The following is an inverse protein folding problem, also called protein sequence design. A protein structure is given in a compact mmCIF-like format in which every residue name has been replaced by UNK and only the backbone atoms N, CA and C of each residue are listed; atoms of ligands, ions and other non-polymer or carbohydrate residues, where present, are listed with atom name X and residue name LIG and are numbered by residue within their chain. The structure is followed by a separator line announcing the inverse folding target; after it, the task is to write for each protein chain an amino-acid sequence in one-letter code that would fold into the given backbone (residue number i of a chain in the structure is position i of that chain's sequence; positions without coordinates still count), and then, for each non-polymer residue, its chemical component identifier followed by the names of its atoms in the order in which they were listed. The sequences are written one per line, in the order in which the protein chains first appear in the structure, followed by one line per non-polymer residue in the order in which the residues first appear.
data_IF_173984590495
#
_entry.id   IF_173984590495
#
_cell.length_a   1.000
_cell.length_b   1.000
_cell.length_c   1.000
_cell.angle_alpha   90.00
_cell.angle_beta   90.00
_cell.angle_gamma   90.00
#
_symmetry.space_group_name_H-M   'P 1'
#
loop_
_entity.id
_entity.type
_entity.pdbx_description
1 polymer ?
#
# COMPACT_ATOMS: atom_id res chain seq x y z
N UNK A 1 29.33 1.05 5.30
CA UNK A 1 29.66 1.34 3.50
C UNK A 1 29.06 0.09 3.12
N UNK A 2 28.06 1.44 1.84
CA UNK A 2 27.51 0.45 1.37
C UNK A 2 28.24 0.26 -0.08
N UNK A 3 28.21 -1.23 -1.09
CA UNK A 3 28.28 -1.64 -2.14
C UNK A 3 28.44 -0.41 -2.68
N UNK A 4 29.58 -0.49 -4.44
CA UNK A 4 29.98 0.50 -5.10
C UNK A 4 28.56 0.61 -6.12
N UNK A 5 27.53 1.35 -6.52
CA UNK A 5 26.46 0.89 -7.57
C UNK A 5 25.64 0.72 -7.20
N UNK A 6 25.14 1.08 -6.15
CA UNK A 6 23.65 1.38 -5.18
C UNK A 6 22.61 1.80 -5.82
N UNK A 7 23.17 3.38 -5.97
CA UNK A 7 22.09 3.70 -7.01
C UNK A 7 21.51 3.19 -8.16
N UNK A 8 22.65 2.77 -8.56
CA UNK A 8 22.07 2.54 -10.28
C UNK A 8 21.19 0.89 -9.99
N UNK A 9 21.74 0.26 -9.02
CA UNK A 9 20.94 -1.13 -8.61
C UNK A 9 19.22 -0.62 -8.29
N UNK A 10 19.19 0.66 -7.56
CA UNK A 10 17.53 0.95 -6.94
C UNK A 10 17.08 1.32 -8.15
N UNK A 11 17.78 2.19 -9.27
CA UNK A 11 17.29 2.69 -10.22
C UNK A 11 16.68 1.39 -11.24
N UNK A 12 17.66 0.59 -11.57
CA UNK A 12 17.32 -0.68 -12.69
C UNK A 12 15.96 -1.79 -11.52
N UNK A 13 16.01 -1.60 -10.58
CA UNK A 13 14.82 -2.13 -9.76
C UNK A 13 13.61 -1.36 -9.84
N UNK A 14 13.61 -0.11 -9.88
CA UNK A 14 12.23 0.81 -10.47
C UNK A 14 11.98 0.25 -11.73
N UNK A 15 13.26 0.54 -12.82
CA UNK A 15 12.56 0.45 -14.17
C UNK A 15 11.65 -1.42 -14.29
N UNK A 16 12.52 -1.94 -13.59
CA UNK A 16 11.88 -3.56 -13.39
C UNK A 16 10.88 -3.33 -13.05
N UNK A 17 10.25 -2.88 -11.95
CA UNK A 17 9.15 -3.00 -11.44
C UNK A 17 8.05 -2.56 -12.19
N UNK A 18 9.00 -0.82 -13.15
CA UNK A 18 7.64 -0.58 -14.26
C UNK A 18 7.31 -1.53 -15.23
N UNK A 19 8.02 -2.34 -16.02
CA UNK A 19 8.45 -3.09 -16.93
C UNK A 19 7.06 -4.27 -16.55
N UNK A 20 7.35 -4.75 -15.02
CA UNK A 20 6.08 -5.87 -14.34
C UNK A 20 4.53 -5.25 -14.78
N UNK A 21 4.39 -3.97 -14.12
CA UNK A 21 3.02 -3.63 -14.06
C UNK A 21 2.14 -3.17 -15.76
N UNK A 22 3.53 -2.96 -16.15
CA UNK A 22 3.23 -2.79 -18.08
C UNK A 22 2.99 -4.25 -18.23
N UNK A 23 3.41 -5.10 -18.17
CA UNK A 23 3.15 -6.72 -19.04
C UNK A 23 1.84 -7.34 -17.79
N UNK A 24 1.59 -6.92 -17.09
CA UNK A 24 0.57 -7.20 -15.91
C UNK A 24 -0.83 -6.49 -15.76
N UNK A 25 -0.72 -5.94 -17.24
CA UNK A 25 -2.57 -4.46 -17.05
C UNK A 25 -3.53 -5.43 -16.52
N UNK A 26 -4.24 -6.62 -16.09
CA UNK A 26 -5.00 -7.28 -15.44
C UNK A 26 -4.99 -7.40 -14.49
N UNK A 27 -3.58 -6.57 -13.55
CA UNK A 27 -3.78 -6.38 -12.31
C UNK A 27 -3.55 -4.79 -11.69
N UNK A 28 -4.26 -4.52 -12.63
CA UNK A 28 -4.10 -2.95 -12.31
C UNK A 28 -5.25 -2.29 -11.13
N UNK A 29 -6.18 -2.80 -11.12
CA UNK A 29 -6.79 -2.57 -9.83
C UNK A 29 -6.86 -2.86 -8.55
N UNK A 30 -5.91 -4.25 -8.82
CA UNK A 30 -5.44 -4.62 -7.43
C UNK A 30 -3.90 -3.77 -7.11
N UNK A 31 -3.52 -3.36 -7.69
CA UNK A 31 -2.04 -2.40 -7.59
C UNK A 31 -2.78 -0.86 -7.31
N UNK A 32 -4.00 -0.47 -7.92
CA UNK A 32 -4.63 0.53 -7.03
C UNK A 32 -4.92 0.89 -6.00
N UNK A 33 -5.82 -0.38 -5.28
CA UNK A 33 -6.05 -0.63 -4.08
C UNK A 33 -4.99 -1.02 -3.30
N UNK A 34 -3.86 -1.86 -3.59
CA UNK A 34 -3.09 -1.05 -2.58
C UNK A 34 -2.23 0.09 -2.63
N UNK A 35 -2.18 0.99 -3.55
CA UNK A 35 -1.74 2.56 -3.57
C UNK A 35 -2.68 3.21 -2.55
N UNK A 36 -3.76 3.47 -3.32
CA UNK A 36 -4.87 3.56 -2.43
C UNK A 36 -5.14 3.24 -0.79
N UNK A 37 -4.88 2.14 -0.48
CA UNK A 37 -5.12 1.88 0.84
C UNK A 37 -3.42 2.39 1.38
N UNK A 38 -2.42 1.99 0.97
CA UNK A 38 -1.08 2.38 1.82
C UNK A 38 -1.29 3.57 1.70
N UNK A 39 -2.16 4.74 0.45
CA UNK A 39 -2.22 6.10 1.23
C UNK A 39 -2.89 6.74 2.29
N UNK A 40 -3.84 6.04 2.73
CA UNK A 40 -4.89 6.18 3.17
C UNK A 40 -4.08 5.89 5.27
N UNK A 41 -2.91 4.83 5.28
CA UNK A 41 -2.25 4.49 6.16
C UNK A 41 -1.43 6.09 5.88
N UNK A 42 -0.51 6.70 4.83
CA UNK A 42 0.51 7.09 5.16
C UNK A 42 -0.24 8.67 5.52
N UNK A 43 -1.36 9.34 4.86
CA UNK A 43 -2.10 9.92 5.74
C UNK A 43 -2.84 10.10 7.17
N UNK A 44 -2.69 9.20 7.79
CA UNK A 44 -2.48 9.32 9.08
C UNK A 44 -1.23 9.94 9.73
N UNK A 45 -0.50 9.68 9.14
CA UNK A 45 1.07 10.82 9.33
C UNK A 45 1.00 12.20 8.77
N UNK A 46 0.27 12.58 7.83
CA UNK A 46 0.18 13.66 7.18
C UNK A 46 1.34 13.48 5.84
N UNK A 47 1.98 11.99 5.38
CA UNK A 47 2.63 11.91 4.63
C UNK A 47 2.33 12.26 3.25
N UNK A 48 1.11 11.96 2.45
CA UNK A 48 0.70 12.16 1.84
C UNK A 48 -0.77 13.50 1.49
N UNK A 49 -0.50 14.29 0.69
CA UNK A 49 -1.84 14.97 0.31
C UNK A 49 -3.31 14.53 0.23
N UNK A 50 -4.69 14.45 0.54
CA UNK A 50 -5.75 14.19 0.39
C UNK A 50 -6.18 14.13 -1.10
N UNK A 51 -5.53 15.22 -1.91
CA UNK A 51 -6.05 15.12 -2.80
C UNK A 51 -5.04 14.40 -4.01
N UNK A 52 -4.05 13.76 -3.41
CA UNK A 52 -3.49 12.67 -4.17
C UNK A 52 -4.17 10.80 -3.67
N UNK A 53 -4.56 11.18 -3.13
CA UNK A 53 -5.55 9.75 -2.21
C UNK A 53 -6.81 9.77 -3.27
N UNK A 54 -7.18 11.02 -3.57
CA UNK A 54 -8.82 11.30 -4.00
C UNK A 54 -8.59 10.99 -5.35
N UNK A 55 -7.61 11.39 -6.55
CA UNK A 55 -7.12 11.01 -7.89
C UNK A 55 -6.72 9.18 -7.60
N UNK A 56 -6.10 8.23 -6.42
CA UNK A 56 -6.08 7.39 -6.32
C UNK A 56 -7.59 6.14 -6.13
N UNK A 57 -7.89 7.26 -5.68
CA UNK A 57 -9.49 6.57 -5.53
C UNK A 57 -10.26 6.57 -6.98
N UNK A 58 -10.13 7.46 -7.51
CA UNK A 58 -10.62 7.98 -9.40
C UNK A 58 -10.40 6.98 -9.44
N UNK A 59 -8.69 6.39 -9.79
CA UNK A 59 -8.39 5.84 -10.46
C UNK A 59 -8.96 4.22 -10.46
N UNK A 60 -9.11 3.64 -8.74
CA UNK A 60 -9.29 2.32 -8.64
C UNK A 60 -11.12 2.27 -8.91
N UNK A 61 -11.63 3.43 -8.97
CA UNK A 61 -13.71 2.81 -9.27
C UNK A 61 -13.15 3.27 -10.88
N UNK A 62 -12.45 3.77 -11.81
CA UNK A 62 -12.75 3.70 -12.97
C UNK A 62 -12.45 2.37 -13.62
N UNK A 63 -11.49 1.97 -13.11
CA UNK A 63 -10.90 0.09 -12.68
C UNK A 63 -12.19 -0.98 -12.63
N UNK A 64 -12.91 -0.87 -11.51
CA UNK A 64 -14.10 -1.28 -11.03
C UNK A 64 -14.73 -2.51 -12.14
N UNK A 65 -15.24 -1.81 -12.99
CA UNK A 65 -16.33 -1.96 -14.19
C UNK A 65 -15.56 -2.64 -15.43
N UNK A 66 -14.07 -2.30 -15.71
CA UNK A 66 -13.14 -3.13 -16.38
C UNK A 66 -13.32 -4.43 -16.71
N UNK A 67 -14.01 -5.23 -17.55
CA UNK A 67 -13.91 -6.80 -17.63
C UNK A 67 -12.09 -7.44 -17.37
N UNK A 68 -11.26 -6.86 -17.99
CA UNK A 68 -9.88 -7.08 -18.18
C UNK A 68 -9.31 -7.08 -16.86
N UNK A 69 -9.61 -7.02 -15.46
CA UNK A 69 -9.03 -6.65 -14.49
C UNK A 69 -9.05 -8.05 -13.75
N UNK A 70 -8.84 -8.85 -13.48
CA UNK A 70 -8.23 -9.82 -12.48
C UNK A 70 -8.60 -9.68 -11.02
N UNK A 71 -9.45 -10.54 -10.66
CA UNK A 71 -9.59 -10.72 -8.91
C UNK A 71 -8.80 -11.77 -8.52
N UNK A 72 -8.23 -10.80 -7.18
CA UNK A 72 -7.62 -12.38 -6.49
C UNK A 72 -8.34 -13.27 -5.37
N UNK A 73 -9.70 -12.61 -5.20
CA UNK A 73 -10.91 -13.00 -4.05
C UNK A 73 -10.25 -13.09 -2.93
N UNK A 74 -8.76 -12.52 -2.59
CA UNK A 74 -8.48 -12.37 -1.32
C UNK A 74 -9.20 -11.77 -0.42
N UNK A 75 -8.74 -11.78 1.08
CA UNK A 75 -9.37 -10.95 2.43
C UNK A 75 -9.60 -9.74 1.75
N UNK A 76 -8.00 -9.49 1.73
CA UNK A 76 -7.52 -8.15 1.44
C UNK A 76 -8.10 -7.46 0.42
N UNK A 77 -8.38 -7.91 -0.61
CA UNK A 77 -8.91 -7.40 -2.16
C UNK A 77 -10.48 -7.16 -1.90
N UNK A 78 -11.18 -8.31 -0.83
CA UNK A 78 -12.88 -7.95 -0.74
C UNK A 78 -12.64 -7.12 0.42
N UNK A 79 -11.90 -6.71 1.46
CA UNK A 79 -12.32 -5.65 2.53
C UNK A 79 -11.90 -4.22 1.82
N UNK A 80 -10.79 -3.95 1.05
CA UNK A 80 -10.09 -2.97 -0.08
C UNK A 80 -11.59 -2.34 -0.89
N UNK A 81 -12.20 -3.08 -1.50
CA UNK A 81 -13.34 -2.91 -2.38
C UNK A 81 -14.63 -2.48 -1.47
N UNK A 82 -14.52 -3.00 -0.31
CA UNK A 82 -15.58 -2.37 0.54
C UNK A 82 -15.70 -1.12 1.49
N UNK A 83 -14.36 -1.09 1.65
CA UNK A 83 -13.81 0.37 1.43
C UNK A 83 -13.82 1.50 0.72
N UNK A 84 -13.80 0.96 -0.47
CA UNK A 84 -14.13 2.08 -1.79
C UNK A 84 -15.75 2.08 -1.97
N UNK A 85 -16.49 0.84 -1.81
CA UNK A 85 -17.75 1.27 -2.30
C UNK A 85 -18.54 2.55 -0.51
N UNK A 86 -18.01 1.80 0.33
CA UNK A 86 -18.54 2.99 1.61
C UNK A 86 -18.48 4.53 1.41
N UNK A 87 -16.93 4.46 0.77
CA UNK A 87 -16.23 6.05 0.31
C UNK A 87 -17.27 6.60 -0.76
N UNK A 88 -17.43 6.13 -1.85
CA UNK A 88 -18.34 6.07 -3.23
C UNK A 88 -20.26 6.62 -2.50
N UNK A 89 -20.33 6.10 -0.96
CA UNK A 89 -21.75 5.87 -0.44
C UNK A 89 -21.63 7.58 0.34
N UNK A 90 -20.63 8.35 0.83
CA UNK A 90 -20.26 9.50 1.11
C UNK A 90 -20.47 10.51 0.64
N UNK A 91 -21.63 11.40 0.48
CA UNK A 91 -22.03 12.76 -0.85
C UNK A 91 -20.84 13.48 -0.18
N UNK A 92 -20.22 13.60 1.26
CA UNK A 92 -19.23 14.79 1.10
C UNK A 92 -18.05 14.38 0.51
N UNK A 93 -17.84 13.04 0.12
CA UNK A 93 -16.23 12.79 -0.57
C UNK A 93 -16.84 12.45 -1.63
N UNK A 94 -17.96 12.23 -2.59
CA UNK A 94 -18.66 12.05 -3.89
C UNK A 94 -18.31 13.53 -4.25
N UNK A 95 -18.51 14.91 -3.78
CA UNK A 95 -18.53 15.79 -4.27
C UNK A 95 -17.08 16.50 -4.27
N UNK A 96 -16.39 16.01 -3.50
CA UNK A 96 -14.43 16.02 -3.47
C UNK A 96 -14.21 15.46 -4.44
N UNK A 97 -14.57 14.68 -5.10
CA UNK A 97 -13.68 13.27 -5.36
C UNK A 97 -14.68 14.14 -7.34
N UNK A 98 -15.68 14.34 -7.20
CA UNK A 98 -15.88 15.08 -8.77
C UNK A 98 -14.99 16.21 -9.28
N UNK A 99 -14.89 16.95 -8.44
CA UNK A 99 -14.02 18.27 -8.78
C UNK A 99 -12.44 18.42 -7.14
N UNK A 100 -11.65 17.90 -7.19
CA UNK A 100 -10.82 17.94 -6.57
C UNK A 100 -10.34 18.83 -6.24
N UNK A 101 -10.07 20.03 -7.30
CA UNK A 101 -9.19 21.05 -7.13
C UNK A 101 -10.08 22.98 -7.22
N UNK A 102 -11.26 22.15 -7.50
CA UNK A 102 -12.18 23.62 -7.01
C UNK A 102 -12.55 23.96 -5.46
N UNK A 103 -12.38 22.90 -4.77
CA UNK A 103 -11.79 22.78 -3.02
C UNK A 103 -10.98 22.96 -2.27
N UNK A 104 -9.72 23.17 -3.23
CA UNK A 104 -8.15 23.61 -2.80
C UNK A 104 -7.74 24.66 -2.35
N UNK A 105 -8.68 25.58 -2.39
CA UNK A 105 -8.38 26.44 -1.23
C UNK A 105 -9.14 26.45 0.27
N UNK A 106 -9.64 25.60 0.41
CA UNK A 106 -10.20 25.13 1.71
C UNK A 106 -10.22 23.49 2.53
N UNK A 107 -10.69 23.13 1.75
CA UNK A 107 -11.00 21.84 1.75
C UNK A 107 -9.95 19.97 1.90
N UNK A 108 -8.51 20.51 1.86
CA UNK A 108 -8.18 19.46 2.73
C UNK A 108 -8.56 19.27 3.74
N UNK A 109 -9.46 19.91 4.47
CA UNK A 109 -9.88 19.76 5.92
C UNK A 109 -11.19 18.76 5.77
N UNK A 110 -11.74 18.44 4.47
CA UNK A 110 -12.72 17.73 4.23
C UNK A 110 -12.37 16.11 3.90
N UNK A 111 -11.68 16.34 2.75
CA UNK A 111 -11.20 14.84 2.67
C UNK A 111 -10.62 14.52 3.33
N UNK A 112 -9.81 14.80 4.14
CA UNK A 112 -8.55 14.24 5.06
C UNK A 112 -9.08 13.64 6.34
N UNK A 113 -10.32 14.27 7.26
CA UNK A 113 -11.00 13.62 8.26
C UNK A 113 -12.26 12.17 7.43
N UNK A 114 -11.87 12.60 5.72
CA UNK A 114 -13.37 11.35 5.29
C UNK A 114 -12.18 10.02 5.38
N UNK A 115 -11.36 10.66 4.65
CA UNK A 115 -10.24 9.56 3.97
C UNK A 115 -9.28 8.91 5.41
N UNK A 116 -9.10 9.84 6.40
CA UNK A 116 -8.83 9.23 7.97
C UNK A 116 -9.97 8.24 8.55
N UNK A 117 -11.02 8.27 7.77
CA UNK A 117 -11.99 7.27 9.17
C UNK A 117 -12.32 6.18 7.77
N UNK A 118 -11.18 5.81 6.78
CA UNK A 118 -11.02 4.46 6.54
C UNK A 118 -10.20 3.50 7.78
N UNK A 119 -11.84 2.97 8.60
CA UNK A 119 -11.23 2.18 9.77
C UNK A 119 -9.82 1.19 9.74
N UNK A 120 -8.84 1.64 9.95
CA UNK A 120 -7.82 0.18 10.32
C UNK A 120 -8.49 -0.80 10.46
N UNK A 121 -9.92 -0.84 11.68
CA UNK A 121 -10.28 -1.93 11.82
C UNK A 121 -11.18 -2.38 11.20
N UNK A 122 -11.60 -1.97 10.18
CA UNK A 122 -12.47 -2.60 8.65
C UNK A 122 -11.45 -3.34 8.21
N UNK A 123 -9.97 -2.92 8.12
CA UNK A 123 -8.96 -3.97 7.15
C UNK A 123 -7.94 -4.93 8.43
N UNK A 124 -8.36 -4.80 9.60
CA UNK A 124 -7.65 -5.07 10.31
C UNK A 124 -8.22 -5.87 11.94
N UNK A 125 -9.56 -5.57 12.02
CA UNK A 125 -10.52 -6.19 12.86
C UNK A 125 -10.30 -5.48 14.26
N UNK A 126 -9.47 -4.41 14.56
CA UNK A 126 -8.90 -4.00 15.91
C UNK A 126 -8.90 -2.42 16.00
N UNK A 127 -9.14 -2.27 17.15
CA UNK A 127 -8.89 -0.69 17.38
C UNK A 127 -7.88 -0.25 18.28
N UNK A 128 -6.36 -0.10 17.55
CA UNK A 128 -5.14 0.87 18.52
C UNK A 128 -5.33 1.76 18.18
N UNK A 129 -4.72 2.62 19.09
CA UNK A 129 -4.45 4.25 19.44
C UNK A 129 -3.15 4.22 18.18
N UNK A 130 -2.53 3.03 17.49
CA UNK A 130 -1.45 3.39 16.13
C UNK A 130 -2.00 2.39 15.22
N UNK A 131 -3.21 2.74 14.23
CA UNK A 131 -3.60 1.14 13.97
C UNK A 131 -3.40 2.03 12.38
N UNK A 132 -2.97 2.91 11.60
CA UNK A 132 -2.01 3.13 10.03
C UNK A 132 -0.87 1.96 10.11
N UNK A 133 -0.03 2.25 10.71
CA UNK A 133 1.47 1.19 10.19
C UNK A 133 0.70 -0.40 10.46
N UNK A 134 0.33 -0.73 11.47
CA UNK A 134 -0.06 -1.93 11.35
C UNK A 134 -1.41 -2.09 9.94
N UNK A 135 -1.78 -1.59 9.84
CA UNK A 135 -2.75 -1.72 7.90
C UNK A 135 -2.33 -1.49 6.98
N UNK A 136 -0.82 -0.29 6.84
CA UNK A 136 0.22 -0.71 5.98
C UNK A 136 0.53 -1.74 5.52
N UNK A 137 1.34 -2.50 6.76
CA UNK A 137 1.92 -3.73 7.26
C UNK A 137 0.72 -4.65 6.87
N UNK A 138 -0.27 -5.08 6.85
CA UNK A 138 -1.43 -5.53 6.62
C UNK A 138 -1.74 -5.46 5.08
N UNK A 139 -1.77 -4.22 4.38
CA UNK A 139 -1.61 -4.34 3.28
C UNK A 139 -0.47 -4.52 2.02
N UNK A 140 0.97 -4.36 2.46
CA UNK A 140 1.76 -4.99 2.11
C UNK A 140 1.84 -6.47 2.22
N UNK A 141 1.49 -7.25 3.14
CA UNK A 141 1.83 -8.52 3.07
C UNK A 141 0.49 -9.08 2.34
N UNK A 142 -0.61 -8.75 2.29
CA UNK A 142 -1.87 -9.47 1.17
C UNK A 142 -1.27 -9.20 -0.18
N UNK A 143 -0.96 -8.10 -0.12
CA UNK A 143 -0.28 -7.46 -1.54
C UNK A 143 0.73 -8.73 -2.41
N UNK A 144 1.68 -8.88 -1.63
CA UNK A 144 2.92 -9.90 -1.57
C UNK A 144 1.94 -11.19 -1.76
N UNK A 145 1.45 -11.67 -1.01
CA UNK A 145 0.93 -12.85 -0.71
C UNK A 145 -0.20 -13.06 -2.44
N UNK A 146 -1.23 -12.35 -2.27
CA UNK A 146 -1.38 -12.25 -3.57
C UNK A 146 -1.04 -12.14 -5.31
N UNK A 147 0.64 -12.01 -5.07
CA UNK A 147 1.42 -11.91 -6.15
C UNK A 147 1.05 -10.67 -6.97
N UNK A 148 0.80 -9.32 -6.54
CA UNK A 148 0.15 -8.37 -6.96
C UNK A 148 1.25 -7.73 -7.27
N UNK A 149 2.35 -7.45 -6.10
CA UNK A 149 3.93 -6.72 -6.21
C UNK A 149 4.76 -7.38 -5.87
N UNK A 150 6.06 -7.57 -6.03
CA UNK A 150 7.32 -8.09 -5.92
C UNK A 150 7.39 -8.01 -4.46
N UNK A 151 7.96 -9.21 -3.28
CA UNK A 151 8.31 -8.74 -1.98
C UNK A 151 9.21 -7.73 -1.74
N UNK A 152 10.19 -7.53 -2.73
CA UNK A 152 10.86 -6.07 -1.96
C UNK A 152 9.67 -4.58 -2.76
N UNK A 153 9.35 -4.78 -3.53
CA UNK A 153 8.07 -3.59 -3.40
C UNK A 153 7.32 -3.69 -2.37
N UNK A 154 6.46 -4.48 -1.80
CA UNK A 154 6.12 -4.80 -0.51
C UNK A 154 6.61 -4.73 0.95
N UNK A 155 8.38 -4.90 0.87
CA UNK A 155 9.02 -4.58 1.73
C UNK A 155 9.22 -2.74 1.89
N UNK A 156 9.26 -2.03 0.81
CA UNK A 156 9.43 -0.85 0.51
C UNK A 156 8.33 -0.24 0.92
N UNK A 157 6.89 -0.57 1.26
CA UNK A 157 5.80 -0.13 1.29
C UNK A 157 5.60 0.36 3.08
N UNK A 158 6.11 -1.15 3.95
CA UNK A 158 6.48 -1.02 5.11
C UNK A 158 7.59 0.23 5.37
N UNK A 159 8.85 0.00 4.89
CA UNK A 159 9.65 0.83 5.46
C UNK A 159 9.44 2.28 5.02
N UNK A 160 8.70 2.39 4.20
CA UNK A 160 8.42 3.77 3.67
C UNK A 160 7.74 4.47 5.04
N UNK A 161 7.06 4.04 5.52
CA UNK A 161 6.47 4.28 6.90
C UNK A 161 6.88 4.34 8.42
N UNK A 162 7.91 3.76 8.35
CA UNK A 162 8.82 3.46 9.51
C UNK A 162 9.49 4.40 10.37
N UNK A 163 9.49 5.36 9.65
CA UNK A 163 9.95 6.96 10.79
C UNK A 163 8.95 7.21 11.97
N UNK A 164 7.84 6.19 11.77
CA UNK A 164 6.95 6.38 12.62
C UNK A 164 7.07 5.46 13.97
N UNK A 165 8.00 4.87 13.97
CA UNK A 165 8.83 3.65 15.27
C UNK A 165 7.49 3.07 15.84
N UNK A 166 6.82 2.55 14.95
CA UNK A 166 5.38 1.59 15.82
C UNK A 166 6.29 0.76 17.13
N UNK A 167 5.17 0.85 18.05
CA UNK A 167 5.94 -0.24 18.77
C UNK A 167 5.61 -1.36 19.24
N UNK A 168 4.45 -2.27 18.32
CA UNK A 168 4.35 -3.51 18.34
C UNK A 168 4.77 -3.92 16.86
N UNK A 169 5.21 -3.49 16.26
CA UNK A 169 5.13 -3.70 14.55
C UNK A 169 7.08 -3.75 13.98
N UNK A 170 7.72 -2.84 15.51
CA UNK A 170 8.95 -2.48 15.32
C UNK A 170 10.41 -3.75 14.85
N UNK A 171 9.65 -4.69 15.25
CA UNK A 171 10.67 -5.97 14.84
C UNK A 171 10.30 -6.77 13.56
N UNK A 172 9.33 -5.88 13.09
CA UNK A 172 8.59 -6.78 10.96
C UNK A 172 9.31 -5.41 10.90
N UNK A 173 9.24 -4.32 11.18
CA UNK A 173 10.03 -2.72 10.29
C UNK A 173 11.68 -3.15 10.53
N UNK A 174 11.95 -3.66 11.42
CA UNK A 174 13.42 -3.55 11.25
C UNK A 174 14.23 -4.96 10.49
N UNK A 175 13.46 -6.08 10.49
CA UNK A 175 13.29 -7.14 9.83
C UNK A 175 13.52 -6.82 8.41
N UNK A 176 12.39 -5.90 7.69
CA UNK A 176 12.12 -5.52 6.47
C UNK A 176 13.24 -4.39 6.19
N UNK A 177 13.41 -3.45 6.68
CA UNK A 177 15.10 -2.75 6.54
C UNK A 177 16.28 -3.33 6.09
N UNK A 178 16.26 -4.32 7.37
CA UNK A 178 17.76 -4.97 6.54
C UNK A 178 17.60 -5.93 5.46
N UNK A 179 16.27 -6.76 5.28
CA UNK A 179 16.00 -7.49 3.73
C UNK A 179 16.30 -6.49 2.54
N UNK A 180 15.75 -5.06 2.53
CA UNK A 180 15.88 -4.08 1.34
C UNK A 180 17.02 -3.81 1.29
N UNK A 181 17.77 -3.42 2.33
CA UNK A 181 19.53 -3.15 2.13
C UNK A 181 20.40 -4.51 1.55
N UNK A 182 19.96 -5.94 1.95
CA UNK A 182 20.74 -6.86 1.68
C UNK A 182 20.05 -6.96 0.07
N UNK A 183 18.86 -7.14 -0.37
CA UNK A 183 18.19 -7.10 -1.60
C UNK A 183 18.70 -6.13 -2.97
N UNK A 184 19.06 -4.75 -1.99
CA UNK A 184 19.61 -4.01 -2.88
C UNK A 184 21.38 -4.26 -3.42
N UNK A 185 21.64 -4.70 -2.15
CA UNK A 185 23.38 -4.90 -1.85
C UNK A 185 23.91 -6.17 -2.51
N UNK A 186 22.76 -7.12 -2.44
CA UNK A 186 23.34 -8.67 -2.91
C UNK A 186 21.94 -8.98 -4.30
N UNK A 187 22.87 -8.68 -5.22
CA UNK A 187 21.60 -8.98 -6.62
C UNK A 187 21.91 -10.50 -6.65
N UNK A 188 22.99 -11.19 -6.79
CA UNK A 188 22.77 -12.89 -6.81
C UNK A 188 22.17 -13.34 -5.62
N UNK A 189 21.73 -12.98 -4.53
CA UNK A 189 21.03 -13.59 -3.65
C UNK A 189 19.51 -13.19 -3.58
N UNK A 190 19.14 -12.31 -4.60
CA UNK A 190 17.58 -11.43 -4.59
C UNK A 190 16.42 -12.52 -4.02
N UNK A 191 16.70 -13.79 -5.49
CA UNK A 191 15.66 -14.72 -5.24
C UNK A 191 15.55 -14.82 -3.13
N UNK A 192 16.46 -15.79 -2.67
CA UNK A 192 16.53 -16.57 -1.47
C UNK A 192 15.81 -14.85 -0.17
N UNK A 193 15.95 -13.35 -0.81
CA UNK A 193 15.72 -12.44 0.03
C UNK A 193 13.91 -12.61 -0.10
N UNK A 194 13.91 -12.39 -1.10
CA UNK A 194 12.41 -12.50 -1.78
C UNK A 194 11.71 -13.65 -1.05
N UNK A 195 12.10 -14.64 -1.03
CA UNK A 195 11.49 -15.74 -0.25
C UNK A 195 11.44 -15.50 1.44
N UNK A 196 12.61 -15.09 2.10
CA UNK A 196 12.76 -14.60 3.26
C UNK A 196 11.11 -12.93 3.60
N UNK A 197 11.48 -12.61 2.68
CA UNK A 197 10.20 -10.84 2.94
C UNK A 197 8.97 -11.74 2.75
N UNK A 198 8.72 -12.67 1.71
CA UNK A 198 7.06 -13.44 1.72
C UNK A 198 7.10 -14.60 2.77
N UNK A 199 8.00 -15.02 3.56
CA UNK A 199 7.81 -15.69 4.73
C UNK A 199 7.46 -14.66 5.67
N UNK A 200 7.97 -14.10 5.99
CA UNK A 200 8.09 -13.11 7.24
C UNK A 200 6.11 -12.27 6.74
N UNK A 201 6.23 -11.63 5.77
CA UNK A 201 4.43 -11.28 5.51
C UNK A 201 3.61 -12.47 5.68
N UNK A 202 3.93 -13.36 5.86
CA UNK A 202 2.70 -14.13 5.53
C UNK A 202 2.34 -14.85 7.43
N UNK A 203 3.74 -14.46 8.03
CA UNK A 203 3.42 -15.07 9.23
C UNK A 203 3.20 -13.66 9.98
N UNK A 204 3.18 -12.44 9.19
CA UNK A 204 2.52 -10.88 10.16
C UNK A 204 1.21 -11.70 9.46
N UNK A 205 0.98 -11.89 8.25
CA UNK A 205 -1.14 -11.69 7.90
C UNK A 205 -2.02 -12.91 8.59
N UNK A 206 -0.67 -13.86 8.71
CA UNK A 206 -1.86 -15.31 10.08
C UNK A 206 -2.10 -14.73 11.10
N UNK A 207 -1.59 -13.63 11.94
CA UNK A 207 -2.10 -13.13 13.67
C UNK A 207 -3.35 -12.18 12.76
N UNK A 208 -4.40 -12.09 11.86
CA UNK A 208 -5.63 -11.52 11.04
C UNK A 208 -6.19 -12.50 10.88
N UNK A 209 -5.92 -13.59 10.53
CA UNK A 209 -6.85 -14.73 10.57
C UNK A 209 -7.47 -15.48 11.70
#
# INVERSE_FOLDING_TARGET
MRPRGVRQRIQQLREHAERQDQANPHLALRRGLTRFIHGCAALGYSDIPGTTLVESYREVRALLDDPGQQRTHSTLERVSLDCIDQLGKCDAFTEVAADPQRKAGRDDEIAEPVLLRIPPRTLMGRDTSDSYFPMACFNAAGTCLDGVLSPYRCCLLVTSLGYYEPAEERELLDMMRTFRIDYEDQPDNRTAIAERITHQLRDFARRFE
#
